data_IF_743740669480
#
_entry.id   IF_743740669480
#
_cell.length_a   1.000
_cell.length_b   1.000
_cell.length_c   1.000
_cell.angle_alpha   90.00
_cell.angle_beta   90.00
_cell.angle_gamma   90.00
#
_symmetry.space_group_name_H-M   'P 1'
#
loop_
_entity.id
_entity.type
_entity.pdbx_description
1 polymer ?
#
# COMPACT_ATOMS: atom_id res chain seq x y z
N UNK A 1 -45.58 72.57 13.77
CA UNK A 1 -46.13 72.87 15.31
C UNK A 1 -46.01 71.61 15.94
N UNK A 2 -45.25 71.43 16.56
CA UNK A 2 -45.10 69.45 17.63
C UNK A 2 -46.19 69.88 18.68
N UNK A 3 -47.03 69.09 18.98
CA UNK A 3 -48.41 68.91 19.86
C UNK A 3 -47.36 68.42 21.04
N UNK A 4 -48.20 69.25 22.40
CA UNK A 4 -48.04 69.37 23.82
C UNK A 4 -48.74 67.86 24.63
N UNK A 5 -47.56 66.93 25.59
CA UNK A 5 -48.21 66.22 26.53
C UNK A 5 -48.92 65.16 26.84
N UNK A 6 -48.92 64.20 27.97
CA UNK A 6 -48.00 64.16 28.66
C UNK A 6 -47.09 63.23 28.92
N UNK A 7 -45.31 63.48 29.53
CA UNK A 7 -44.62 62.10 29.98
C UNK A 7 -44.42 62.33 31.29
N UNK A 8 -45.92 61.72 31.86
CA UNK A 8 -45.82 61.63 33.29
C UNK A 8 -46.45 60.25 33.74
N UNK A 9 -47.12 59.38 32.92
CA UNK A 9 -47.09 57.49 32.96
C UNK A 9 -45.88 57.11 33.09
N UNK A 10 -44.94 57.31 32.03
CA UNK A 10 -43.89 56.46 32.72
C UNK A 10 -42.73 56.57 34.00
N UNK A 11 -42.75 57.75 34.50
CA UNK A 11 -42.14 58.12 35.51
C UNK A 11 -43.03 57.48 36.51
N UNK A 12 -44.23 56.76 36.97
CA UNK A 12 -44.99 56.39 37.90
C UNK A 12 -44.62 54.98 37.78
N UNK A 13 -44.45 54.44 36.09
CA UNK A 13 -43.98 52.70 36.62
C UNK A 13 -42.31 52.09 37.13
N UNK A 14 -41.61 53.25 36.31
CA UNK A 14 -40.02 53.35 36.93
C UNK A 14 -40.06 53.40 38.37
N UNK A 15 -41.12 53.76 39.59
CA UNK A 15 -40.49 54.21 41.19
C UNK A 15 -41.24 53.06 41.80
N UNK A 16 -41.97 52.29 41.15
CA UNK A 16 -42.32 50.81 41.58
C UNK A 16 -41.66 49.80 41.38
N UNK A 17 -40.63 49.76 40.88
CA UNK A 17 -39.52 48.87 40.32
C UNK A 17 -38.56 49.31 41.59
N UNK A 18 -38.15 50.36 42.38
CA UNK A 18 -37.11 50.67 43.29
C UNK A 18 -36.87 50.39 44.31
N UNK A 19 -37.66 49.32 44.95
CA UNK A 19 -37.78 49.56 46.53
C UNK A 19 -38.62 47.79 46.51
N UNK A 20 -37.08 46.90 46.53
CA UNK A 20 -37.32 45.42 47.35
C UNK A 20 -35.38 44.85 47.33
N UNK A 21 -35.00 45.82 47.45
CA UNK A 21 -33.47 45.23 48.04
C UNK A 21 -33.15 44.13 48.51
N UNK A 22 -32.98 43.11 47.55
CA UNK A 22 -32.34 41.70 48.69
C UNK A 22 -31.39 41.64 49.43
N UNK A 23 -32.44 41.67 50.64
CA UNK A 23 -31.79 40.88 52.34
C UNK A 23 -30.71 39.25 52.22
N UNK A 24 -28.99 39.84 51.83
CA UNK A 24 -29.20 38.58 52.39
C UNK A 24 -29.31 37.82 53.27
N UNK A 25 -29.35 36.89 53.36
CA UNK A 25 -29.62 35.68 54.17
C UNK A 25 -28.40 35.34 54.70
N UNK A 26 -28.54 35.47 56.23
CA UNK A 26 -27.34 35.39 57.16
C UNK A 26 -27.22 34.02 57.17
N UNK A 27 -25.67 33.20 56.84
CA UNK A 27 -25.73 32.12 56.78
C UNK A 27 -25.21 31.80 58.00
N UNK A 28 -25.10 30.98 58.28
CA UNK A 28 -24.62 30.75 60.22
C UNK A 28 -23.23 30.16 60.01
N UNK A 29 -22.50 30.48 60.68
CA UNK A 29 -20.72 29.84 60.80
C UNK A 29 -20.90 28.61 61.07
N UNK A 30 -21.37 27.52 60.85
CA UNK A 30 -21.07 26.40 61.54
C UNK A 30 -21.14 25.25 60.28
N UNK A 31 -20.30 24.83 60.23
CA UNK A 31 -19.33 23.95 59.31
C UNK A 31 -20.29 23.14 58.61
N UNK A 32 -18.88 23.27 57.38
CA UNK A 32 -19.15 22.36 56.26
C UNK A 32 -19.45 20.74 56.38
N UNK A 33 -19.67 20.28 55.17
CA UNK A 33 -20.35 18.57 55.08
C UNK A 33 -18.92 18.22 55.77
N UNK A 34 -19.68 17.12 57.06
CA UNK A 34 -19.17 16.43 57.44
C UNK A 34 -19.49 14.91 56.65
N UNK A 35 -18.02 13.87 55.83
CA UNK A 35 -18.41 13.01 55.33
C UNK A 35 -18.52 12.11 56.57
N UNK A 36 -19.58 11.43 56.70
CA UNK A 36 -19.98 9.61 57.20
C UNK A 36 -18.70 8.53 57.43
N UNK A 37 -18.19 7.83 58.29
CA UNK A 37 -17.24 7.03 58.37
C UNK A 37 -17.39 6.09 57.40
N UNK A 38 -18.43 6.10 57.08
CA UNK A 38 -18.97 4.43 56.01
C UNK A 38 -18.30 4.88 54.46
N UNK A 39 -17.93 6.56 54.47
CA UNK A 39 -16.92 6.71 52.91
C UNK A 39 -15.90 7.03 53.31
N UNK A 40 -15.27 6.76 54.48
CA UNK A 40 -13.43 7.08 54.40
C UNK A 40 -12.71 6.14 53.94
N UNK A 41 -13.51 5.03 54.14
CA UNK A 41 -12.18 3.32 54.19
C UNK A 41 -12.63 2.79 52.61
N UNK A 42 -13.27 3.25 51.48
CA UNK A 42 -13.29 2.49 50.24
C UNK A 42 -12.47 3.21 49.68
N UNK A 43 -11.08 2.41 49.15
CA UNK A 43 -10.21 2.59 48.10
C UNK A 43 -10.68 3.11 46.85
N UNK A 44 -10.53 4.18 46.15
CA UNK A 44 -11.26 4.25 44.92
C UNK A 44 -10.83 3.35 44.05
N UNK A 45 -10.13 2.21 43.85
CA UNK A 45 -9.81 1.72 42.84
C UNK A 45 -9.14 0.46 43.50
N UNK A 46 -10.12 -0.97 44.04
CA UNK A 46 -9.95 -2.41 43.98
C UNK A 46 -11.32 -3.04 43.99
N UNK A 47 -11.66 -3.32 43.15
CA UNK A 47 -12.53 -4.34 43.02
C UNK A 47 -11.92 -5.06 42.41
N UNK A 48 -11.63 -6.48 43.18
CA UNK A 48 -11.37 -7.99 42.34
C UNK A 48 -12.23 -8.48 41.17
N UNK A 49 -11.98 -8.33 40.04
CA UNK A 49 -12.97 -8.70 39.18
C UNK A 49 -13.53 -9.77 39.45
N UNK A 50 -14.45 -10.01 38.78
CA UNK A 50 -15.14 -11.29 38.71
C UNK A 50 -14.17 -12.05 39.15
N UNK A 51 -15.23 -13.19 39.75
CA UNK A 51 -14.09 -14.51 39.76
C UNK A 51 -14.37 -14.87 38.28
N UNK A 52 -12.91 -15.76 38.10
CA UNK A 52 -13.43 -16.73 36.99
C UNK A 52 -13.36 -18.40 37.20
N UNK A 53 -14.98 -18.23 37.13
CA UNK A 53 -15.79 -19.53 37.06
C UNK A 53 -14.99 -20.12 35.48
N UNK A 54 -14.78 -21.47 35.74
CA UNK A 54 -14.82 -22.02 34.77
C UNK A 54 -16.19 -22.63 34.08
N UNK A 55 -16.76 -21.62 33.95
CA UNK A 55 -17.89 -22.69 32.89
C UNK A 55 -17.66 -23.30 31.83
N UNK A 56 -17.94 -24.99 32.32
CA UNK A 56 -17.32 -26.02 31.28
C UNK A 56 -17.88 -26.17 30.11
N UNK A 57 -17.11 -25.48 29.68
CA UNK A 57 -18.04 -25.31 27.66
C UNK A 57 -18.68 -26.47 27.35
N UNK A 58 -19.45 -26.23 26.51
CA UNK A 58 -20.38 -27.34 26.40
C UNK A 58 -19.86 -28.21 25.56
N UNK A 59 -19.45 -29.32 25.49
CA UNK A 59 -18.81 -30.27 24.13
C UNK A 59 -19.57 -30.18 23.07
N UNK A 60 -18.70 -29.42 22.03
CA UNK A 60 -18.76 -29.52 20.32
C UNK A 60 -19.63 -30.66 20.09
N UNK A 61 -20.92 -30.66 19.60
CA UNK A 61 -21.50 -31.62 18.87
C UNK A 61 -20.70 -31.99 17.49
N UNK A 62 -19.90 -33.13 17.72
CA UNK A 62 -19.34 -34.03 16.60
C UNK A 62 -20.32 -34.67 15.79
N UNK A 63 -20.04 -34.20 14.64
CA UNK A 63 -20.47 -34.69 13.50
C UNK A 63 -20.11 -36.78 13.13
N UNK A 64 -20.85 -37.28 13.24
CA UNK A 64 -19.83 -38.35 13.28
C UNK A 64 -19.37 -38.53 11.83
N UNK A 65 -17.56 -39.04 11.48
CA UNK A 65 -17.08 -39.53 10.38
C UNK A 65 -17.92 -40.29 9.95
N UNK A 66 -18.21 -40.34 8.07
CA UNK A 66 -18.65 -41.36 7.70
C UNK A 66 -18.05 -42.36 7.97
N UNK A 67 -19.04 -43.71 7.92
CA UNK A 67 -18.45 -44.70 8.02
C UNK A 67 -19.09 -46.09 7.08
N UNK A 68 -18.02 -47.12 6.48
CA UNK A 68 -18.54 -47.42 5.67
C UNK A 68 -19.30 -48.86 6.61
N UNK A 69 -20.17 -49.40 5.83
CA UNK A 69 -20.86 -50.67 6.55
C UNK A 69 -20.37 -51.84 5.31
N UNK A 70 -19.43 -52.67 5.80
CA UNK A 70 -19.48 -53.91 4.41
C UNK A 70 -20.30 -54.85 4.39
N UNK A 71 -20.52 -55.20 5.98
CA UNK A 71 -21.98 -56.58 6.00
C UNK A 71 -23.16 -56.09 6.59
N UNK A 72 -24.29 -57.47 6.34
CA UNK A 72 -25.18 -56.66 7.16
C UNK A 72 -25.31 -56.89 8.62
N UNK A 73 -24.49 -57.61 9.56
CA UNK A 73 -24.10 -57.40 10.52
C UNK A 73 -23.12 -56.27 11.18
N UNK A 74 -23.20 -55.48 10.30
CA UNK A 74 -22.52 -54.09 10.97
C UNK A 74 -21.28 -54.21 11.27
N UNK A 75 -20.09 -54.32 10.72
CA UNK A 75 -18.67 -54.44 10.70
C UNK A 75 -18.59 -53.24 9.70
N UNK A 76 -18.22 -51.87 10.87
CA UNK A 76 -17.97 -50.54 9.99
C UNK A 76 -16.63 -50.32 10.03
N UNK A 77 -16.17 -49.79 9.33
CA UNK A 77 -14.57 -49.18 9.08
C UNK A 77 -14.85 -47.63 8.98
N UNK A 78 -14.51 -46.73 9.36
CA UNK A 78 -13.98 -45.48 9.25
C UNK A 78 -13.77 -45.10 7.38
N UNK A 79 -14.58 -44.92 6.98
CA UNK A 79 -14.20 -43.96 5.43
C UNK A 79 -13.06 -42.86 5.07
N UNK A 80 -11.99 -43.95 4.68
CA UNK A 80 -10.77 -43.28 4.09
C UNK A 80 -10.96 -42.46 3.28
N UNK A 81 -10.46 -41.04 3.21
CA UNK A 81 -10.65 -39.90 2.44
C UNK A 81 -9.78 -40.42 0.81
N UNK A 82 -10.64 -41.18 -0.13
CA UNK A 82 -9.99 -41.28 -1.39
C UNK A 82 -8.96 -40.13 -1.72
N UNK A 83 -7.69 -40.45 -1.68
CA UNK A 83 -6.49 -39.43 -1.25
C UNK A 83 -6.57 -38.89 -2.98
N UNK A 84 -7.82 -38.99 -3.56
CA UNK A 84 -7.52 -38.45 -4.92
C UNK A 84 -8.15 -36.91 -5.30
N UNK A 85 -7.57 -35.90 -4.67
CA UNK A 85 -7.77 -34.29 -5.15
C UNK A 85 -7.10 -34.32 -6.39
N UNK A 86 -8.00 -34.47 -7.66
CA UNK A 86 -6.90 -33.48 -8.79
C UNK A 86 -7.26 -32.00 -8.75
N UNK A 87 -6.68 -31.13 -7.80
CA UNK A 87 -6.59 -30.05 -8.07
C UNK A 87 -6.09 -28.92 -9.12
N UNK A 88 -6.61 -29.40 -10.51
CA UNK A 88 -6.49 -28.84 -11.71
C UNK A 88 -6.80 -27.93 -12.15
N UNK A 89 -8.23 -27.83 -11.60
CA UNK A 89 -8.76 -27.10 -11.71
C UNK A 89 -8.95 -25.59 -11.57
N UNK A 90 -8.29 -25.26 -10.16
CA UNK A 90 -7.67 -24.33 -9.38
C UNK A 90 -6.42 -23.80 -9.69
N UNK A 91 -5.94 -23.59 -11.37
CA UNK A 91 -4.40 -23.29 -10.87
C UNK A 91 -4.46 -21.61 -10.94
N UNK A 92 -4.10 -20.72 -9.98
CA UNK A 92 -4.26 -19.38 -9.61
C UNK A 92 -3.69 -18.92 -10.92
N UNK A 93 -2.70 -19.19 -11.78
CA UNK A 93 -3.00 -18.47 -13.49
C UNK A 93 -2.97 -19.19 -13.95
N UNK A 94 -4.03 -19.89 -13.82
CA UNK A 94 -5.14 -20.33 -15.32
C UNK A 94 -5.21 -19.24 -16.36
N UNK A 95 -5.07 -19.41 -17.89
CA UNK A 95 -5.05 -18.38 -18.51
C UNK A 95 -3.98 -17.08 -18.82
N UNK A 96 -3.42 -16.92 -17.33
CA UNK A 96 -2.05 -16.16 -17.05
C UNK A 96 -0.97 -16.36 -18.31
N UNK A 97 -0.60 -15.85 -19.24
CA UNK A 97 0.68 -16.11 -19.91
C UNK A 97 2.07 -16.05 -18.35
N UNK A 98 2.69 -17.27 -18.27
CA UNK A 98 3.58 -17.43 -17.32
C UNK A 98 4.76 -16.55 -18.03
N UNK A 99 5.47 -15.83 -16.61
CA UNK A 99 6.59 -14.94 -16.61
C UNK A 99 7.63 -14.95 -17.42
N UNK A 100 7.74 -16.78 -17.47
CA UNK A 100 8.98 -17.23 -18.45
C UNK A 100 9.15 -16.39 -19.67
N UNK A 101 7.71 -16.58 -20.53
CA UNK A 101 7.82 -16.24 -21.64
C UNK A 101 8.27 -14.53 -22.15
N UNK A 102 7.54 -14.04 -21.14
CA UNK A 102 7.99 -12.60 -20.79
C UNK A 102 9.56 -12.17 -20.68
N UNK A 103 9.88 -13.03 -19.71
CA UNK A 103 11.22 -12.93 -19.76
C UNK A 103 12.13 -13.09 -20.98
N UNK A 104 11.83 -13.94 -21.68
CA UNK A 104 12.72 -14.41 -22.54
C UNK A 104 12.41 -13.68 -23.93
N UNK A 105 11.07 -13.13 -24.58
CA UNK A 105 10.98 -12.13 -25.11
C UNK A 105 11.65 -10.86 -25.27
N UNK A 106 12.07 -10.15 -23.91
CA UNK A 106 12.64 -9.37 -23.24
C UNK A 106 14.11 -9.73 -23.26
N UNK A 107 14.83 -10.91 -23.48
CA UNK A 107 15.66 -10.71 -23.41
C UNK A 107 16.05 -11.00 -25.36
N UNK A 108 15.45 -11.91 -25.85
CA UNK A 108 15.66 -11.72 -26.97
C UNK A 108 15.49 -10.23 -28.06
N UNK A 109 15.02 -9.56 -27.49
CA UNK A 109 14.80 -8.14 -27.92
C UNK A 109 16.21 -7.58 -27.43
N UNK A 110 16.52 -7.58 -26.29
CA UNK A 110 18.14 -6.76 -25.95
C UNK A 110 19.12 -7.44 -26.57
N UNK A 111 19.64 -8.70 -26.60
CA UNK A 111 20.05 -9.44 -27.53
C UNK A 111 20.22 -8.60 -28.83
N UNK A 112 19.18 -8.86 -29.64
CA UNK A 112 19.01 -8.36 -30.76
C UNK A 112 19.25 -7.08 -31.24
N UNK A 113 19.12 -5.97 -29.95
CA UNK A 113 19.57 -4.58 -30.15
C UNK A 113 21.05 -4.79 -29.94
N UNK A 114 21.85 -5.69 -29.22
CA UNK A 114 23.42 -5.75 -29.08
C UNK A 114 23.68 -6.49 -30.11
N UNK A 115 23.50 -7.00 -31.07
CA UNK A 115 23.67 -7.91 -32.53
C UNK A 115 23.83 -6.48 -33.26
N UNK A 116 22.26 -6.05 -33.47
CA UNK A 116 22.57 -4.77 -34.42
C UNK A 116 23.43 -3.29 -34.55
N UNK A 117 24.20 -3.12 -32.81
CA UNK A 117 24.92 -2.24 -32.94
C UNK A 117 26.67 -2.95 -33.30
N UNK A 118 26.70 -4.33 -32.79
CA UNK A 118 28.19 -4.93 -33.17
C UNK A 118 28.24 -4.87 -34.52
N UNK A 119 27.08 -4.92 -35.23
CA UNK A 119 27.08 -5.07 -36.82
C UNK A 119 27.24 -3.77 -37.25
N UNK A 120 27.08 -2.73 -36.67
CA UNK A 120 26.92 -1.14 -37.30
C UNK A 120 28.42 -0.77 -36.98
N UNK A 121 28.62 -1.35 -35.31
CA UNK A 121 29.94 -0.96 -35.29
C UNK A 121 31.20 -1.64 -36.28
N UNK A 122 30.88 -2.52 -36.57
CA UNK A 122 31.44 -3.20 -37.53
C UNK A 122 31.82 -2.79 -39.25
N UNK A 123 30.74 -2.35 -39.51
CA UNK A 123 30.75 -1.37 -40.67
C UNK A 123 31.22 -0.26 -40.53
N UNK A 124 31.09 0.27 -39.60
CA UNK A 124 31.76 1.54 -39.52
C UNK A 124 33.33 1.49 -39.72
N UNK A 125 33.89 0.10 -39.12
CA UNK A 125 35.42 0.01 -38.80
C UNK A 125 35.09 -0.42 -40.39
N UNK A 126 35.07 -1.11 -41.20
CA UNK A 126 35.11 -1.50 -42.65
C UNK A 126 35.30 -0.46 -43.38
N UNK A 127 33.92 0.30 -43.41
CA UNK A 127 34.12 1.92 -43.73
C UNK A 127 35.04 2.71 -43.89
N UNK A 128 36.08 2.65 -42.38
CA UNK A 128 36.63 3.62 -42.37
C UNK A 128 38.26 2.91 -42.53
N UNK A 129 38.57 1.67 -42.65
CA UNK A 129 39.60 0.71 -43.37
C UNK A 129 39.52 1.25 -44.84
N UNK A 130 38.10 1.18 -45.59
CA UNK A 130 38.02 1.01 -46.95
C UNK A 130 38.57 2.30 -47.33
N UNK A 131 38.23 3.41 -46.36
CA UNK A 131 38.23 5.01 -46.72
C UNK A 131 39.84 5.37 -46.48
N UNK A 132 40.56 4.47 -45.80
CA UNK A 132 42.06 4.11 -45.59
C UNK A 132 42.40 3.61 -46.99
N UNK A 133 42.16 2.23 -46.94
CA UNK A 133 42.97 2.01 -48.33
C UNK A 133 42.69 2.86 -49.80
N UNK A 134 41.54 3.11 -50.05
CA UNK A 134 41.28 4.31 -51.29
C UNK A 134 42.32 5.67 -51.07
N UNK A 135 43.16 6.19 -49.63
CA UNK A 135 43.66 7.19 -49.41
C UNK A 135 44.80 6.67 -49.87
N UNK A 136 45.30 5.53 -49.70
CA UNK A 136 46.77 4.85 -49.87
C UNK A 136 46.81 4.55 -51.48
N UNK A 137 46.03 3.76 -51.98
CA UNK A 137 45.66 3.78 -53.48
C UNK A 137 46.14 4.87 -54.37
N UNK A 138 45.19 6.40 -54.05
CA UNK A 138 45.64 7.43 -54.77
C UNK A 138 46.72 8.24 -54.40
N UNK A 139 47.26 7.82 -53.09
CA UNK A 139 48.83 8.08 -53.03
C UNK A 139 49.67 7.63 -54.02
N UNK A 140 49.55 5.87 -54.15
CA UNK A 140 50.58 5.15 -55.06
C UNK A 140 50.32 5.57 -56.12
N UNK A 141 48.87 5.82 -56.88
CA UNK A 141 48.55 6.16 -58.22
C UNK A 141 49.49 7.61 -58.35
N UNK A 142 49.40 8.50 -57.87
CA UNK A 142 50.30 9.80 -57.78
C UNK A 142 51.50 9.58 -58.19
N UNK A 143 52.60 8.98 -57.06
CA UNK A 143 53.38 8.63 -57.12
C UNK A 143 54.06 7.66 -58.28
N UNK A 144 53.60 7.05 -58.71
CA UNK A 144 53.63 6.27 -60.04
C UNK A 144 53.70 7.15 -61.03
N UNK A 145 52.46 8.11 -61.37
CA UNK A 145 52.45 8.70 -62.47
C UNK A 145 53.99 10.47 -62.41
N UNK A 146 53.81 10.61 -61.35
CA UNK A 146 55.21 11.19 -60.61
C UNK A 146 56.72 10.31 -61.58
N UNK A 147 56.52 9.01 -61.23
CA UNK A 147 57.77 7.74 -61.37
C UNK A 147 57.71 8.21 -63.51
N UNK A 148 56.40 7.95 -63.84
CA UNK A 148 56.60 7.98 -65.05
C UNK A 148 56.88 9.47 -65.99
N UNK A 149 56.65 10.73 -65.24
CA UNK A 149 56.86 11.73 -66.15
C UNK A 149 58.28 12.54 -65.36
N UNK A 150 58.90 11.72 -64.56
CA UNK A 150 60.34 12.16 -64.65
C UNK A 150 61.12 11.31 -64.90
N UNK A 151 60.57 9.84 -65.61
CA UNK A 151 61.42 8.78 -66.56
C UNK A 151 61.33 9.93 -68.33
N UNK A 152 60.15 10.00 -68.14
CA UNK A 152 60.45 10.90 -69.82
C UNK A 152 61.04 11.79 -69.83
N UNK A 153 61.44 13.22 -68.77
CA UNK A 153 62.34 14.06 -68.26
C UNK A 153 63.91 13.22 -68.69
N UNK A 154 64.09 12.35 -67.83
CA UNK A 154 65.54 11.46 -68.02
C UNK A 154 65.75 11.14 -69.23
N UNK A 155 64.63 10.92 -70.23
CA UNK A 155 65.23 10.21 -71.73
C UNK A 155 64.98 11.63 -72.85
N UNK A 156 64.95 12.66 -71.97
CA UNK A 156 65.11 14.14 -73.48
C UNK A 156 66.81 14.06 -73.19
#
# INVERSE_FOLDING_TARGET
>A
AADRRPTEIQGYMDSLEKEQGSKELQTGKQRGPVKLEAQINKPARQTMGPALVDHKKPALSYKPNPIQVYTRNGDKRIMDDSGLIRKYVYKPDYGKTPKCEQAMRAKEEEDRLKREAAQKAQEEQEASLEGLKNKWKYKLYLEQEMDHVEEDIRNL
#
